data_IF_562430975369
#
_entry.id   IF_562430975369
#
_cell.length_a   1.000
_cell.length_b   1.000
_cell.length_c   1.000
_cell.angle_alpha   90.00
_cell.angle_beta   90.00
_cell.angle_gamma   90.00
#
_symmetry.space_group_name_H-M   'P 1'
#
loop_
_entity.id
_entity.type
_entity.pdbx_description
1 polymer ?
#
# COMPACT_ATOMS: atom_id res chain seq x y z
N UNK A 1 32.77 1.47 16.03
CA UNK A 1 32.78 0.55 15.89
C UNK A 1 31.81 -0.42 15.20
N UNK A 2 30.45 -0.27 16.07
CA UNK A 2 29.25 -1.22 16.26
C UNK A 2 28.73 -0.91 14.48
N UNK A 3 28.63 0.77 14.96
CA UNK A 3 27.80 1.45 13.82
C UNK A 3 28.09 1.19 12.65
N UNK A 4 29.38 1.23 12.12
CA UNK A 4 30.28 1.29 11.04
C UNK A 4 29.83 -0.32 10.19
N UNK A 5 30.16 -0.99 11.11
CA UNK A 5 30.14 -2.35 10.30
C UNK A 5 28.39 -3.30 9.61
N UNK A 6 27.90 -2.25 10.57
CA UNK A 6 26.14 -2.52 10.48
C UNK A 6 25.92 -2.10 8.87
N UNK A 7 26.62 -0.60 8.82
CA UNK A 7 26.39 0.50 7.51
C UNK A 7 26.80 -0.32 6.42
N UNK A 8 27.96 -1.13 6.00
CA UNK A 8 28.96 -1.71 5.70
C UNK A 8 28.16 -2.86 5.23
N UNK A 9 27.32 -3.44 5.98
CA UNK A 9 26.70 -5.29 5.80
C UNK A 9 25.48 -4.66 5.33
N UNK A 10 24.79 -3.46 5.35
CA UNK A 10 23.29 -3.01 4.70
C UNK A 10 23.60 -2.45 3.48
N UNK A 11 24.67 -2.09 3.42
CA UNK A 11 25.23 -1.40 1.60
C UNK A 11 25.61 -2.64 0.49
N UNK A 12 25.81 -4.29 1.31
CA UNK A 12 26.57 -4.85 0.56
C UNK A 12 25.26 -5.60 0.28
N UNK A 13 24.14 -5.99 0.52
CA UNK A 13 22.98 -6.83 0.75
C UNK A 13 22.08 -5.74 0.36
N UNK A 14 22.02 -4.82 -0.60
CA UNK A 14 21.20 -4.04 -1.14
C UNK A 14 20.64 -4.61 -2.63
N UNK A 15 21.52 -5.54 -3.11
CA UNK A 15 21.34 -6.80 -4.45
C UNK A 15 20.12 -7.49 -3.98
N UNK A 16 19.54 -7.99 -2.52
CA UNK A 16 18.98 -9.14 -2.12
C UNK A 16 17.36 -8.66 -1.85
N UNK A 17 17.36 -7.26 -1.81
CA UNK A 17 15.70 -6.31 -1.27
C UNK A 17 15.39 -6.30 -2.55
N UNK A 18 14.07 -6.84 -2.05
CA UNK A 18 12.62 -6.52 -2.74
C UNK A 18 12.44 -5.28 -3.15
N UNK A 19 12.40 -4.53 -3.45
CA UNK A 19 11.91 -2.87 -3.93
C UNK A 19 10.25 -2.59 -4.60
N UNK A 20 9.94 -3.54 -5.20
CA UNK A 20 8.70 -3.31 -5.85
C UNK A 20 8.03 -4.89 -6.25
N UNK A 21 6.46 -5.05 -6.10
CA UNK A 21 5.61 -6.41 -6.39
C UNK A 21 4.92 -5.82 -7.47
N UNK A 22 4.82 -6.11 -8.94
CA UNK A 22 4.64 -5.82 -10.13
C UNK A 22 3.02 -6.50 -10.02
N UNK A 23 2.09 -5.31 -10.95
CA UNK A 23 0.73 -5.65 -10.84
C UNK A 23 0.80 -7.10 -11.19
N UNK A 24 1.04 -8.23 -12.22
CA UNK A 24 0.66 -9.36 -12.21
C UNK A 24 1.59 -10.24 -11.00
N UNK A 25 1.90 -9.87 -9.89
CA UNK A 25 2.35 -10.96 -9.04
C UNK A 25 1.36 -10.36 -7.84
N UNK A 26 0.40 -9.76 -7.62
CA UNK A 26 -0.47 -9.26 -6.92
C UNK A 26 -2.12 -9.86 -6.88
N UNK A 27 -1.85 -11.32 -6.87
CA UNK A 27 -2.55 -12.27 -6.37
C UNK A 27 -1.89 -12.92 -5.09
N UNK A 28 -2.92 -13.52 -4.38
CA UNK A 28 -2.43 -13.83 -2.99
C UNK A 28 -1.45 -15.18 -3.02
N UNK A 29 -1.77 -16.05 -4.13
CA UNK A 29 -0.25 -17.00 -4.45
C UNK A 29 0.97 -16.15 -4.83
N UNK A 30 1.05 -15.34 -5.24
CA UNK A 30 2.56 -15.23 -5.53
C UNK A 30 2.85 -14.23 -4.48
N UNK A 31 2.04 -13.60 -3.88
CA UNK A 31 2.27 -12.82 -2.19
C UNK A 31 3.07 -13.59 -1.50
N UNK A 32 2.07 -14.55 -0.93
CA UNK A 32 2.89 -14.94 -0.12
C UNK A 32 3.82 -15.63 -0.60
N UNK A 33 4.05 -16.36 -1.72
CA UNK A 33 5.59 -16.85 -2.09
C UNK A 33 6.70 -15.69 -2.22
N UNK A 34 6.26 -14.72 -2.82
CA UNK A 34 7.54 -13.38 -2.76
C UNK A 34 7.70 -13.00 -0.87
N UNK A 35 6.36 -12.65 -0.83
CA UNK A 35 6.75 -12.40 0.82
C UNK A 35 7.64 -13.11 2.06
N UNK A 36 7.50 -14.45 1.84
CA UNK A 36 8.20 -15.61 2.74
C UNK A 36 9.65 -15.41 2.52
N UNK A 37 9.96 -15.07 1.05
CA UNK A 37 11.16 -14.82 0.85
C UNK A 37 11.93 -13.62 1.24
N UNK A 38 10.89 -12.72 1.54
CA UNK A 38 11.62 -11.22 2.45
C UNK A 38 10.89 -11.32 3.56
N UNK A 39 11.64 -12.04 4.73
CA UNK A 39 11.23 -11.50 6.19
C UNK A 39 11.29 -10.55 7.00
N UNK A 40 12.30 -9.74 6.00
CA UNK A 40 12.86 -8.48 6.67
C UNK A 40 11.35 -7.28 6.32
N UNK A 41 10.35 -7.67 5.27
CA UNK A 41 9.11 -6.47 5.05
C UNK A 41 8.28 -7.21 6.19
N UNK A 42 8.17 -6.39 7.55
CA UNK A 42 7.44 -6.70 8.41
C UNK A 42 6.02 -6.07 8.50
N UNK A 43 6.19 -4.69 7.64
CA UNK A 43 4.61 -4.03 7.42
C UNK A 43 3.98 -3.85 6.32
N UNK A 44 2.52 -4.09 5.93
CA UNK A 44 1.67 -3.55 5.02
C UNK A 44 1.38 -1.81 5.42
N UNK A 45 1.81 -1.19 4.76
CA UNK A 45 0.96 0.22 4.86
C UNK A 45 -0.22 0.34 3.38
N UNK A 46 -1.70 0.58 3.87
CA UNK A 46 -2.31 1.40 2.83
C UNK A 46 -2.54 2.17 2.63
N UNK A 47 -2.41 2.83 1.81
CA UNK A 47 -2.47 4.28 1.34
C UNK A 47 -3.12 4.77 0.36
N UNK A 48 -4.26 5.30 0.82
CA UNK A 48 -5.50 6.14 -0.15
C UNK A 48 -5.17 7.66 0.53
N UNK A 49 -4.78 8.54 -0.38
CA UNK A 49 -4.91 10.14 -0.55
C UNK A 49 -6.53 11.19 -0.92
N UNK A 50 -6.32 11.93 0.04
CA UNK A 50 -7.23 12.57 -0.11
C UNK A 50 -7.58 13.91 -0.91
N UNK A 51 -8.64 14.93 -0.83
CA UNK A 51 -8.54 15.87 -1.43
C UNK A 51 -7.85 16.94 -0.88
N UNK A 52 -7.33 16.80 0.43
CA UNK A 52 -6.24 18.19 0.78
C UNK A 52 -4.60 17.36 0.36
N UNK A 53 -4.62 16.05 0.01
CA UNK A 53 -3.27 15.97 -0.27
C UNK A 53 -2.84 15.36 1.16
N UNK A 54 -3.65 14.89 2.00
CA UNK A 54 -3.27 14.02 3.17
C UNK A 54 -3.32 12.46 2.88
N UNK A 55 -2.53 12.10 3.41
CA UNK A 55 -2.47 10.19 3.41
C UNK A 55 -2.88 9.45 4.35
N UNK A 56 -3.95 8.75 4.10
CA UNK A 56 -4.51 7.68 5.24
C UNK A 56 -3.78 6.49 5.22
N UNK A 57 -2.68 6.37 6.51
CA UNK A 57 -1.74 5.18 6.42
C UNK A 57 -2.31 4.58 7.29
N UNK A 58 -2.73 3.33 6.76
CA UNK A 58 -3.46 2.38 7.60
C UNK A 58 -2.27 0.84 7.60
N UNK A 59 -1.50 1.13 8.69
CA UNK A 59 -0.03 0.51 8.47
C UNK A 59 -0.58 -1.10 9.57
N UNK A 60 -0.69 -2.24 9.37
CA UNK A 60 -0.56 -3.47 9.15
C UNK A 60 0.74 -4.56 8.88
N UNK A 61 0.43 -5.29 10.31
CA UNK A 61 1.79 -6.03 10.08
C UNK A 61 1.45 -7.56 9.13
N UNK A 62 2.65 -7.57 8.81
CA UNK A 62 3.01 -8.12 7.15
C UNK A 62 2.14 -9.53 8.07
N UNK A 63 2.01 -10.19 9.36
CA UNK A 63 1.62 -11.56 9.59
C UNK A 63 -0.06 -11.56 9.59
N UNK A 64 -0.62 -10.52 9.51
CA UNK A 64 -2.32 -10.34 9.43
C UNK A 64 -2.67 -10.06 7.87
N UNK A 65 -1.78 -9.69 7.34
CA UNK A 65 -2.19 -9.28 5.89
C UNK A 65 -1.77 -10.18 5.26
N UNK A 66 -1.11 -11.82 5.41
CA UNK A 66 -0.87 -12.91 4.58
C UNK A 66 -1.65 -13.68 5.12
N UNK A 67 -2.24 -13.93 6.33
CA UNK A 67 -3.34 -14.41 6.94
C UNK A 67 -4.74 -14.02 6.37
N UNK A 68 -5.32 -12.70 5.97
CA UNK A 68 -6.34 -12.11 4.99
C UNK A 68 -6.07 -11.55 3.88
N UNK A 69 -5.22 -11.96 3.22
CA UNK A 69 -5.11 -11.76 1.65
C UNK A 69 -5.88 -11.59 0.39
N UNK A 70 -6.44 -12.32 0.72
CA UNK A 70 -7.87 -12.06 -0.04
C UNK A 70 -8.90 -11.39 -0.09
N UNK A 71 -9.02 -10.72 1.17
CA UNK A 71 -9.94 -10.15 1.85
C UNK A 71 -9.01 -8.67 1.41
N UNK A 72 -8.16 -8.07 1.97
CA UNK A 72 -7.70 -7.20 1.56
C UNK A 72 -7.12 -6.99 -0.48
N UNK A 73 -6.95 -7.84 -0.89
CA UNK A 73 -7.19 -7.98 -2.49
C UNK A 73 -8.71 -7.71 -2.76
N UNK A 74 -9.36 -7.71 -2.17
CA UNK A 74 -10.99 -7.51 -2.65
C UNK A 74 -11.41 -6.06 -2.05
N UNK A 75 -10.70 -5.73 -0.91
CA UNK A 75 -10.52 -4.45 -0.52
C UNK A 75 -11.98 -4.26 0.79
N UNK A 76 -12.53 -5.37 0.95
CA UNK A 76 -13.19 -4.97 2.55
C UNK A 76 -12.29 -5.16 3.62
N UNK A 77 -11.33 -5.35 3.93
CA UNK A 77 -10.31 -6.05 4.90
C UNK A 77 -10.08 -4.37 5.96
N UNK A 78 -10.11 -3.47 4.99
CA UNK A 78 -9.57 -2.07 5.98
C UNK A 78 -10.37 -0.95 5.16
N UNK A 79 -10.22 -0.27 6.28
CA UNK A 79 -11.38 1.08 6.43
C UNK A 79 -10.26 2.01 6.90
N UNK A 80 -11.10 3.28 7.15
CA UNK A 80 -10.78 4.57 7.48
C UNK A 80 -11.92 5.32 7.95
N UNK A 81 -11.88 5.86 8.62
CA UNK A 81 -12.92 7.03 9.28
C UNK A 81 -13.02 8.02 7.80
N UNK A 82 -14.03 8.55 7.54
CA UNK A 82 -14.71 9.36 6.75
C UNK A 82 -13.92 11.21 7.63
N UNK A 83 -14.46 10.77 8.57
CA UNK A 83 -14.26 12.16 9.35
C UNK A 83 -12.80 12.71 9.60
N UNK A 84 -11.87 11.52 9.51
CA UNK A 84 -10.65 11.90 9.73
C UNK A 84 -9.58 12.42 8.16
N UNK A 85 -10.52 12.03 6.89
CA UNK A 85 -10.44 12.62 5.47
C UNK A 85 -11.34 13.47 4.63
N UNK A 86 -10.45 14.29 4.20
CA UNK A 86 -11.14 15.20 3.33
C UNK A 86 -11.82 14.63 1.78
N UNK A 87 -13.24 14.26 1.59
CA UNK A 87 -13.91 13.29 0.43
C UNK A 87 -14.97 14.53 0.66
N UNK A 88 -15.53 14.94 -0.89
CA UNK A 88 -16.47 15.56 -1.27
C UNK A 88 -17.82 14.99 -0.49
N UNK A 89 -18.55 15.58 0.64
CA UNK A 89 -19.80 14.78 0.74
C UNK A 89 -20.02 14.12 2.08
N UNK A 90 -18.61 13.45 2.24
CA UNK A 90 -18.51 12.82 3.48
C UNK A 90 -18.43 13.49 4.89
N UNK A 91 -17.94 14.63 5.03
CA UNK A 91 -17.13 15.35 6.21
C UNK A 91 -18.31 15.35 7.20
N UNK A 92 -19.62 15.11 7.04
CA UNK A 92 -20.62 15.66 8.15
C UNK A 92 -21.47 14.60 8.40
N UNK A 93 -21.45 13.39 8.04
CA UNK A 93 -21.68 11.85 8.05
C UNK A 93 -21.97 11.42 9.63
N UNK A 94 -23.09 10.67 9.71
CA UNK A 94 -22.81 9.77 11.17
C UNK A 94 -22.55 8.10 10.51
N UNK A 95 -22.23 8.36 9.14
CA UNK A 95 -21.47 6.90 8.69
C UNK A 95 -20.52 7.17 7.95
N UNK A 96 -19.48 7.61 8.41
CA UNK A 96 -18.30 7.91 7.60
C UNK A 96 -17.29 7.17 7.39
N UNK A 97 -17.84 5.57 6.97
CA UNK A 97 -17.20 4.77 6.36
C UNK A 97 -16.33 4.55 5.43
N UNK A 98 -15.09 4.87 5.07
CA UNK A 98 -14.59 4.55 3.69
C UNK A 98 -13.73 3.26 3.90
N UNK A 99 -13.93 2.87 2.55
CA UNK A 99 -12.88 1.09 2.48
C UNK A 99 -12.09 1.67 1.44
N UNK A 100 -10.56 1.00 1.98
CA UNK A 100 -9.90 1.10 1.28
C UNK A 100 -9.82 -0.16 0.08
N UNK A 101 -9.54 0.46 -1.05
CA UNK A 101 -9.53 -0.70 -2.05
C UNK A 101 -7.81 -0.30 -2.65
N UNK A 102 -7.04 -1.48 -2.94
CA UNK A 102 -5.91 -1.75 -2.87
C UNK A 102 -5.89 -1.71 -5.30
N UNK A 103 -5.05 -0.83 -5.25
CA UNK A 103 -5.03 -0.40 -6.75
C UNK A 103 -3.70 -1.31 -7.53
N UNK A 104 -4.47 -2.10 -8.03
CA UNK A 104 -3.78 -3.41 -8.68
C UNK A 104 -3.01 -3.38 -9.89
N UNK A 105 -3.40 -2.29 -10.71
CA UNK A 105 -2.75 -1.44 -11.70
C UNK A 105 -1.56 -0.87 -11.71
N UNK A 106 -0.44 -0.45 -10.73
CA UNK A 106 0.38 0.01 -10.47
C UNK A 106 1.33 -0.96 -9.56
N UNK A 107 2.77 -1.14 -9.88
CA UNK A 107 3.75 -1.64 -8.88
C UNK A 107 3.13 -0.96 -7.51
N UNK A 108 3.72 -1.71 -6.42
CA UNK A 108 3.28 -1.50 -5.00
C UNK A 108 4.77 -1.77 -4.31
N UNK A 109 5.33 -0.49 -3.72
CA UNK A 109 6.51 -0.27 -3.58
C UNK A 109 7.14 -0.72 -2.16
N UNK A 110 8.34 -1.13 -1.88
CA UNK A 110 8.93 -1.74 -0.45
C UNK A 110 9.96 -0.23 0.05
N UNK A 111 9.06 0.87 1.33
CA UNK A 111 9.89 1.42 1.83
C UNK A 111 11.01 0.86 2.88
N UNK A 112 11.92 0.85 3.28
CA UNK A 112 13.02 0.36 4.03
C UNK A 112 13.21 1.33 4.71
N UNK A 113 13.19 0.71 6.12
CA UNK A 113 13.74 1.87 7.29
C UNK A 113 15.57 1.70 7.66
N UNK A 114 16.21 2.35 7.04
CA UNK A 114 17.74 2.40 7.39
C UNK A 114 18.02 2.57 8.75
N UNK A 115 17.65 2.43 9.71
CA UNK A 115 17.92 3.06 11.07
C UNK A 115 17.07 1.28 11.64
N UNK A 116 16.43 0.72 11.19
CA UNK A 116 15.99 -0.53 12.02
C UNK A 116 16.64 -2.16 10.87
N UNK A 117 16.91 -2.76 11.76
CA UNK A 117 17.19 -3.96 11.07
C UNK A 117 16.24 -5.36 11.47
N UNK A 118 16.16 -6.49 10.39
CA UNK A 118 15.35 -7.66 11.29
C UNK A 118 16.39 -8.57 12.02
N UNK A 119 16.16 -9.56 12.89
CA UNK A 119 17.58 -9.57 13.72
C UNK A 119 17.53 -11.24 13.17
N UNK A 120 16.89 -11.40 12.18
CA UNK A 120 17.00 -12.87 11.51
C UNK A 120 18.13 -12.82 10.46
N UNK A 121 17.77 -11.89 9.15
CA UNK A 121 17.75 -11.75 8.40
C UNK A 121 19.14 -10.53 8.26
N UNK A 122 19.30 -9.62 9.02
CA UNK A 122 20.01 -8.81 8.95
C UNK A 122 19.98 -7.59 8.28
N UNK A 123 18.92 -7.73 7.46
CA UNK A 123 18.65 -6.72 6.60
C UNK A 123 17.86 -5.36 6.96
N UNK A 124 17.85 -4.32 6.74
CA UNK A 124 16.30 -3.29 6.63
C UNK A 124 15.15 -3.68 6.80
N UNK A 125 14.50 -3.25 8.12
CA UNK A 125 12.96 -3.88 7.99
C UNK A 125 11.96 -2.87 7.04
N UNK A 126 11.26 -3.44 5.87
CA UNK A 126 10.60 -3.36 5.04
C UNK A 126 9.46 -2.90 5.54
N UNK A 127 8.67 -1.73 4.88
CA UNK A 127 7.14 -2.08 4.73
C UNK A 127 6.60 -2.46 3.05
N UNK A 128 5.55 -2.62 2.85
CA UNK A 128 5.18 -2.68 1.96
C UNK A 128 4.08 -1.80 1.89
N UNK A 129 4.40 -0.82 0.65
CA UNK A 129 3.35 0.36 0.68
C UNK A 129 2.76 -0.18 -1.04
N UNK A 130 1.18 -0.05 -0.35
CA UNK A 130 -0.08 -0.31 -1.17
C UNK A 130 -1.02 0.64 -1.58
N UNK A 131 -0.86 1.50 -2.85
CA UNK A 131 -1.44 2.45 -3.21
C UNK A 131 -3.09 2.01 -3.52
N UNK A 132 -3.71 3.00 -2.71
CA UNK A 132 -5.33 2.10 -2.36
C UNK A 132 -6.21 3.47 -3.11
N UNK A 133 -7.42 2.98 -3.34
CA UNK A 133 -8.79 3.74 -3.64
C UNK A 133 -9.51 3.80 -2.56
N UNK A 134 -10.37 5.24 -2.46
CA UNK A 134 -11.04 5.52 -1.22
C UNK A 134 -12.26 5.30 -1.81
N UNK A 135 -13.64 4.52 -1.11
CA UNK A 135 -14.22 3.82 -1.28
C UNK A 135 -15.27 4.61 -0.39
N UNK A 136 -16.41 5.07 -1.06
CA UNK A 136 -17.37 5.19 -0.10
C UNK A 136 -19.04 4.78 -0.59
N UNK A 137 -19.89 3.95 -0.19
CA UNK A 137 -21.07 3.47 -0.06
C UNK A 137 -21.14 3.10 -2.12
N UNK A 138 -20.03 2.47 -1.79
CA UNK A 138 -19.62 1.80 -3.56
C UNK A 138 -19.24 2.77 -4.57
N UNK A 139 -19.18 4.11 -4.06
CA UNK A 139 -18.46 5.33 -5.18
C UNK A 139 -17.10 5.72 -4.82
N UNK A 140 -16.05 5.81 -5.86
CA UNK A 140 -14.46 6.15 -5.77
C UNK A 140 -14.92 7.47 -5.52
N UNK A 141 -14.13 8.01 -4.46
CA UNK A 141 -14.26 9.28 -4.06
C UNK A 141 -12.89 10.26 -3.34
N UNK A 142 -11.77 9.55 -3.95
CA UNK A 142 -10.15 10.08 -3.83
C UNK A 142 -9.93 10.87 -5.15
N UNK A 143 -9.03 11.68 -5.15
CA UNK A 143 -8.78 12.02 -6.34
C UNK A 143 -7.84 11.15 -7.35
N UNK A 144 -7.45 10.24 -6.59
CA UNK A 144 -6.86 9.36 -7.51
C UNK A 144 -7.57 8.59 -8.63
N UNK A 145 -9.29 7.98 -8.03
CA UNK A 145 -9.89 7.76 -8.97
C UNK A 145 -10.46 8.52 -10.01
N UNK A 146 -11.20 9.85 -9.67
CA UNK A 146 -11.31 11.24 -10.29
C UNK A 146 -10.13 11.37 -11.88
N UNK A 147 -9.51 11.31 -11.03
CA UNK A 147 -8.16 11.30 -12.29
C UNK A 147 -8.15 10.47 -12.94
N UNK A 148 -8.21 8.86 -12.92
CA UNK A 148 -8.14 7.87 -13.70
C UNK A 148 -9.14 8.49 -14.44
N UNK A 149 -10.43 7.84 -13.93
CA UNK A 149 -11.84 8.02 -14.28
C UNK A 149 -12.00 9.48 -15.93
N UNK A 150 -11.69 10.90 -15.43
CA UNK A 150 -11.45 12.08 -16.47
C UNK A 150 -10.29 11.59 -17.52
N UNK A 151 -8.94 10.78 -17.22
CA UNK A 151 -8.35 10.39 -17.94
C UNK A 151 -8.64 9.50 -19.09
N UNK A 152 -9.75 8.60 -18.48
CA UNK A 152 -9.96 7.18 -19.51
C UNK A 152 -11.16 8.11 -20.31
N UNK A 153 -12.07 8.79 -20.17
CA UNK A 153 -13.07 9.37 -20.89
C UNK A 153 -11.76 10.55 -21.79
N UNK A 154 -10.93 11.38 -21.12
CA UNK A 154 -10.41 11.98 -22.35
C UNK A 154 -10.07 10.77 -23.68
N UNK A 155 -9.32 9.90 -23.03
CA UNK A 155 -8.96 8.82 -24.55
C UNK A 155 -9.75 8.56 -25.12
N UNK A 156 -11.25 7.80 -24.66
CA UNK A 156 -12.07 7.69 -25.51
C UNK A 156 -13.05 8.91 -26.12
N UNK A 157 -12.86 10.06 -25.94
CA UNK A 157 -12.88 11.26 -26.75
C UNK A 157 -12.26 11.35 -27.97
N UNK A 158 -10.57 11.17 -27.60
CA UNK A 158 -9.94 11.40 -28.51
C UNK A 158 -9.45 10.03 -29.83
N UNK A 159 -10.10 8.83 -29.34
CA UNK A 159 -10.65 8.11 -30.40
C UNK A 159 -11.81 7.94 -30.94
N UNK A 160 -12.83 8.64 -30.20
CA UNK A 160 -13.72 8.23 -31.53
C UNK A 160 -13.73 9.24 -32.31
#
# INVERSE_FOLDING_TARGET
>A
MKGEQHFAASIMNKKDLLYYIKPEQQNEKDLHTILAMHPEIQFVSLMGVDFAGNDTDEKIPMKIFLEDTADFLEGSAAQTDGSSVVLPGIATLNNARVDLMVDKTVNWYVDYNYEHFDAESGKMVGTLRIPCYLIHNDNHVCSRSILKDTLDHVEKELMA
#
